data_IF_598154839783
#
_entry.id   IF_598154839783
#
_cell.length_a   1.000
_cell.length_b   1.000
_cell.length_c   1.000
_cell.angle_alpha   90.00
_cell.angle_beta   90.00
_cell.angle_gamma   90.00
#
_symmetry.space_group_name_H-M   'P 1'
#
loop_
_entity.id
_entity.type
_entity.pdbx_description
1 polymer ?
#
# COMPACT_ATOMS: atom_id res chain seq x y z
N UNK A 1 10.84 16.43 21.93
CA UNK A 1 11.56 17.61 20.95
C UNK A 1 10.76 16.57 19.75
N UNK A 2 10.13 18.09 19.00
CA UNK A 2 9.29 17.60 18.30
C UNK A 2 9.59 17.81 16.74
N UNK A 3 10.68 16.70 15.78
CA UNK A 3 11.46 17.23 14.67
C UNK A 3 10.06 16.63 13.40
N UNK A 4 10.00 17.53 13.15
CA UNK A 4 8.75 17.88 12.41
C UNK A 4 8.73 19.29 11.94
N UNK A 5 9.80 19.70 11.01
CA UNK A 5 9.91 20.51 9.88
C UNK A 5 10.42 19.90 8.89
N UNK A 6 10.20 20.86 7.44
CA UNK A 6 10.53 20.39 6.18
C UNK A 6 10.92 18.50 6.41
N UNK A 7 9.91 18.60 5.04
CA UNK A 7 10.36 17.57 4.02
C UNK A 7 8.92 17.28 3.24
N UNK A 8 9.48 18.00 1.94
CA UNK A 8 8.60 18.15 0.80
C UNK A 8 8.84 16.88 -0.05
N UNK A 9 7.98 16.11 0.59
CA UNK A 9 8.31 14.67 0.01
C UNK A 9 6.98 13.34 -0.39
N UNK A 10 6.11 14.40 -0.62
CA UNK A 10 4.81 14.22 -1.02
C UNK A 10 4.35 14.08 -2.61
N UNK A 11 5.30 15.29 -2.87
CA UNK A 11 4.88 14.71 -4.67
C UNK A 11 5.60 13.95 -5.60
N UNK A 12 6.78 13.68 -5.17
CA UNK A 12 7.66 12.53 -6.12
C UNK A 12 7.63 11.26 -5.67
N UNK A 13 7.02 11.12 -4.61
CA UNK A 13 6.27 9.44 -4.42
C UNK A 13 5.33 9.52 -5.06
N UNK A 14 4.17 10.57 -4.84
CA UNK A 14 3.15 10.48 -6.17
C UNK A 14 3.42 9.98 -7.50
N UNK A 15 4.40 10.95 -8.13
CA UNK A 15 4.60 10.68 -9.55
C UNK A 15 5.45 9.44 -9.54
N UNK A 16 6.09 8.68 -8.89
CA UNK A 16 6.69 7.39 -8.71
C UNK A 16 5.35 6.15 -9.22
N UNK A 17 4.30 6.48 -8.54
CA UNK A 17 3.24 5.68 -8.73
C UNK A 17 2.61 6.11 -9.73
N UNK A 18 2.26 7.06 -10.20
CA UNK A 18 1.35 7.52 -11.51
C UNK A 18 1.73 6.56 -12.53
N UNK A 19 3.10 6.81 -12.68
CA UNK A 19 3.92 6.37 -13.93
C UNK A 19 4.35 4.31 -14.22
N UNK A 20 3.03 3.79 -13.18
CA UNK A 20 3.27 2.62 -13.14
C UNK A 20 2.34 1.86 -14.10
N UNK A 21 1.68 2.63 -15.09
CA UNK A 21 0.93 1.85 -16.07
C UNK A 21 1.89 1.68 -17.35
N UNK A 22 2.84 2.67 -16.92
CA UNK A 22 4.25 2.31 -18.19
C UNK A 22 4.89 0.89 -18.08
N UNK A 23 4.75 0.68 -17.36
CA UNK A 23 5.52 -0.67 -17.13
C UNK A 23 4.83 -1.80 -16.75
N UNK A 24 3.50 -2.29 -17.00
CA UNK A 24 2.41 -3.52 -16.74
C UNK A 24 1.17 -2.97 -17.58
N UNK A 25 1.12 -3.01 -18.95
CA UNK A 25 0.08 -3.62 -19.48
C UNK A 25 -1.18 -3.62 -19.23
N UNK A 26 -2.44 -3.53 -18.14
CA UNK A 26 -3.16 -4.31 -18.07
C UNK A 26 -3.48 -4.13 -16.69
N UNK A 27 -2.69 -3.36 -15.79
CA UNK A 27 -2.54 -3.16 -14.24
C UNK A 27 -3.54 -1.70 -14.00
N UNK A 28 -4.17 -1.85 -13.24
CA UNK A 28 -5.30 -0.68 -12.32
C UNK A 28 -3.84 0.21 -12.07
N UNK A 29 -3.85 1.32 -12.90
CA UNK A 29 -2.89 2.72 -11.63
C UNK A 29 -3.65 2.64 -10.80
N UNK A 30 -3.02 2.63 -9.48
CA UNK A 30 -3.49 3.14 -7.91
C UNK A 30 -2.94 4.58 -7.82
N UNK A 31 -3.73 5.01 -7.32
CA UNK A 31 -3.55 6.57 -7.01
C UNK A 31 -2.59 6.26 -5.53
N UNK A 32 -1.96 7.21 -5.48
CA UNK A 32 -0.91 7.83 -3.96
C UNK A 32 -1.91 7.36 -3.17
N UNK A 33 -3.22 8.49 -3.32
CA UNK A 33 -3.78 8.78 -2.12
C UNK A 33 -4.87 7.55 -1.75
N UNK A 34 -5.20 6.26 -2.34
CA UNK A 34 -5.63 5.33 -2.62
C UNK A 34 -4.86 4.35 -1.41
N UNK A 35 -3.58 4.08 -1.79
CA UNK A 35 -2.56 3.77 -0.67
C UNK A 35 -2.63 4.38 0.77
N UNK A 36 -2.40 5.37 0.50
CA UNK A 36 -2.93 5.80 2.11
C UNK A 36 -3.81 5.77 2.98
N UNK A 37 -5.10 5.44 2.06
CA UNK A 37 -6.46 5.00 2.49
C UNK A 37 -6.41 3.53 2.99
N UNK A 38 -6.09 2.80 2.28
CA UNK A 38 -6.07 1.35 2.49
C UNK A 38 -4.46 1.29 3.24
N UNK A 39 -3.43 2.06 3.68
CA UNK A 39 -2.30 1.68 4.99
C UNK A 39 -3.59 2.48 6.24
N UNK A 40 -4.31 3.07 5.98
CA UNK A 40 -4.67 3.80 7.32
C UNK A 40 -6.28 3.04 7.50
N UNK A 41 -6.64 2.05 6.76
CA UNK A 41 -7.69 1.49 6.57
C UNK A 41 -7.27 0.77 8.36
N UNK A 42 -8.33 0.97 9.65
CA UNK A 42 -8.58 0.43 10.35
C UNK A 42 -8.45 -1.46 10.66
N UNK A 43 -8.98 -1.72 9.39
CA UNK A 43 -9.23 -3.78 9.17
C UNK A 43 -7.73 -3.66 8.75
N UNK A 44 -6.84 -3.13 8.36
CA UNK A 44 -5.55 -3.95 7.33
C UNK A 44 -5.29 -4.75 8.15
N UNK A 45 -4.56 -5.56 7.44
CA UNK A 45 -3.49 -6.77 7.93
C UNK A 45 -2.37 -6.42 7.19
N UNK A 46 -1.23 -6.15 8.43
CA UNK A 46 0.05 -5.80 8.46
C UNK A 46 0.69 -7.23 8.73
N UNK A 47 1.70 -7.75 7.90
CA UNK A 47 2.68 -8.19 8.18
C UNK A 47 4.41 -7.36 7.92
N UNK A 48 4.98 -7.71 8.94
CA UNK A 48 5.95 -7.31 9.04
C UNK A 48 6.89 -8.43 10.01
N UNK A 49 7.69 -9.02 9.22
CA UNK A 49 8.32 -8.76 8.15
C UNK A 49 7.43 -9.43 7.22
N UNK A 50 7.11 -8.77 5.94
CA UNK A 50 6.40 -9.36 4.63
C UNK A 50 7.07 -11.35 4.63
N UNK A 51 6.24 -11.83 4.37
CA UNK A 51 6.81 -13.20 4.82
C UNK A 51 7.52 -13.75 3.17
N UNK A 52 7.45 -12.54 2.07
CA UNK A 52 8.14 -13.28 1.10
C UNK A 52 9.28 -12.36 0.97
N UNK A 53 9.82 -11.24 1.72
CA UNK A 53 10.92 -10.47 1.57
C UNK A 53 11.82 -10.37 2.48
N UNK A 54 13.15 -10.57 1.42
CA UNK A 54 14.40 -10.99 1.96
C UNK A 54 15.17 -10.02 2.42
N UNK A 55 14.35 -8.53 2.92
CA UNK A 55 14.97 -7.40 2.95
C UNK A 55 14.48 -6.31 4.13
N UNK A 56 13.34 -7.17 4.94
CA UNK A 56 12.35 -6.79 5.87
C UNK A 56 11.49 -5.69 5.19
N UNK A 57 11.30 -5.70 4.17
CA UNK A 57 9.74 -5.20 3.80
C UNK A 57 8.35 -5.54 4.77
N UNK A 58 7.69 -4.63 4.72
CA UNK A 58 6.45 -4.64 5.25
C UNK A 58 5.35 -5.25 4.28
N UNK A 59 4.34 -6.07 4.74
CA UNK A 59 3.47 -5.88 3.90
C UNK A 59 1.50 -5.40 4.30
N UNK A 60 1.07 -3.99 4.13
CA UNK A 60 0.33 -4.14 4.37
C UNK A 60 -1.12 -4.59 3.46
N UNK A 61 -2.37 -4.74 3.73
CA UNK A 61 -3.26 -5.19 2.69
C UNK A 61 -4.65 -4.32 3.56
N UNK A 62 -5.20 -3.42 2.86
CA UNK A 62 -6.68 -2.60 3.26
C UNK A 62 -7.19 -2.00 2.46
N UNK A 63 -8.83 -1.79 2.73
CA UNK A 63 -9.62 -1.20 1.77
C UNK A 63 -9.48 0.50 1.54
N UNK A 64 -9.22 0.55 0.43
CA UNK A 64 -9.19 2.20 -0.31
C UNK A 64 -10.62 2.39 -0.74
N UNK A 65 -11.34 3.41 0.30
CA UNK A 65 -13.10 3.86 -0.22
C UNK A 65 -12.90 4.42 -1.52
N UNK A 66 -11.79 5.23 -1.66
CA UNK A 66 -11.64 6.08 -3.29
C UNK A 66 -11.55 4.55 -4.14
N UNK A 67 -10.87 4.05 -4.00
CA UNK A 67 -11.09 3.19 -5.06
C UNK A 67 -12.22 2.36 -5.28
N UNK A 68 -12.59 2.00 -4.09
CA UNK A 68 -13.38 0.65 -4.27
C UNK A 68 -13.01 -0.95 -4.32
N UNK A 69 -12.08 -0.91 -3.36
CA UNK A 69 -11.09 -1.93 -3.64
C UNK A 69 -10.26 -2.35 -2.28
N UNK A 70 -9.87 -3.55 -2.58
CA UNK A 70 -8.57 -4.13 -1.11
C UNK A 70 -7.37 -3.50 -2.04
N UNK A 71 -6.33 -3.27 -1.24
CA UNK A 71 -4.98 -2.72 -2.34
C UNK A 71 -3.95 -3.53 -1.34
N UNK A 72 -2.90 -3.97 -1.95
CA UNK A 72 -1.83 -4.55 -1.03
C UNK A 72 -0.63 -3.58 -1.31
N UNK A 73 0.11 -3.33 -0.46
CA UNK A 73 1.06 -2.30 -0.43
C UNK A 73 1.83 -2.95 0.39
N UNK A 74 3.32 -3.11 -0.30
CA UNK A 74 4.74 -3.48 0.30
C UNK A 74 4.93 -1.94 0.55
N UNK A 75 6.15 -2.21 1.81
CA UNK A 75 7.38 -1.21 2.43
C UNK A 75 8.21 -1.44 3.36
N UNK A 76 9.50 -0.41 2.45
CA UNK A 76 10.70 -0.51 3.11
C UNK A 76 11.35 0.40 4.12
N UNK A 77 11.26 0.08 5.10
CA UNK A 77 12.07 1.34 6.15
C UNK A 77 11.99 2.49 6.30
N UNK A 78 11.48 2.99 6.59
CA UNK A 78 11.11 4.57 6.92
C UNK A 78 10.57 5.22 6.63
N UNK A 79 10.10 5.11 5.02
CA UNK A 79 9.31 5.76 4.23
C UNK A 79 8.14 4.87 3.53
N UNK A 80 6.85 5.17 4.50
CA UNK A 80 5.74 4.79 3.98
C UNK A 80 5.62 5.04 2.33
N UNK A 81 6.38 5.69 1.63
CA UNK A 81 6.27 6.26 0.33
C UNK A 81 7.14 5.35 -1.27
N UNK A 82 6.58 4.64 -1.36
CA UNK A 82 6.78 3.91 -2.59
C UNK A 82 7.84 2.71 -2.25
N UNK A 83 7.38 1.22 -1.51
CA UNK A 83 7.27 0.49 -2.50
C UNK A 83 5.99 -0.35 -2.66
N UNK A 84 5.49 -1.12 -3.96
CA UNK A 84 5.01 -1.51 -4.96
C UNK A 84 3.42 -1.47 -4.14
N UNK A 85 2.23 -1.00 -4.87
CA UNK A 85 0.69 -1.02 -4.22
C UNK A 85 0.14 -1.42 -5.48
N UNK A 86 -1.02 -2.28 -5.58
CA UNK A 86 -1.85 -3.31 -6.44
C UNK A 86 -2.87 -3.52 -5.49
N UNK A 87 -4.00 -3.59 -6.49
CA UNK A 87 -5.58 -4.22 -6.34
C UNK A 87 -5.14 -6.00 -5.68
N UNK A 88 -5.46 -5.99 -4.31
CA UNK A 88 -5.21 -7.07 -3.99
C UNK A 88 -6.24 -8.24 -4.56
N UNK A 89 -5.71 -9.52 -4.55
CA UNK A 89 -6.65 -10.95 -4.91
C UNK A 89 -5.83 -12.40 -4.26
N UNK A 90 -6.50 -13.27 -4.29
CA UNK A 90 -6.64 -14.58 -4.11
C UNK A 90 -6.40 -14.16 -2.77
N UNK A 91 -5.08 -14.81 -1.76
CA UNK A 91 -5.07 -14.89 -0.20
C UNK A 91 -5.32 -13.87 0.34
N UNK A 92 -4.50 -12.97 -0.10
CA UNK A 92 -4.49 -11.76 0.58
C UNK A 92 -5.80 -11.20 0.54
N UNK A 93 -6.59 -11.16 -0.61
CA UNK A 93 -8.25 -10.42 -0.49
C UNK A 93 -9.31 -11.38 0.21
N UNK A 94 -8.64 -12.74 0.60
CA UNK A 94 -9.70 -14.15 1.19
C UNK A 94 -9.15 -13.57 3.11
N UNK A 95 -7.66 -13.50 3.11
CA UNK A 95 -7.98 -13.01 4.55
C UNK A 95 -7.94 -11.38 4.69
N UNK A 96 -8.28 -10.32 4.01
CA UNK A 96 -8.84 -9.41 4.36
C UNK A 96 -10.35 -9.27 4.54
N UNK A 97 -10.98 -9.89 3.70
CA UNK A 97 -12.47 -10.00 3.70
C UNK A 97 -12.90 -10.91 4.65
N UNK A 98 -12.47 -12.17 4.67
CA UNK A 98 -12.15 -13.20 6.68
C UNK A 98 -12.12 -12.51 7.39
N UNK A 99 -11.73 -11.34 7.84
CA UNK A 99 -11.82 -10.72 8.89
C UNK A 99 -13.27 -10.03 9.44
N UNK A 100 -14.44 -9.66 8.05
CA UNK A 100 -16.22 -9.64 8.88
C UNK A 100 -16.67 -10.57 9.58
N UNK A 101 -15.91 -11.80 9.27
CA UNK A 101 -16.82 -13.05 9.18
C UNK A 101 -16.62 -13.89 10.76
N UNK A 102 -15.97 -13.14 11.61
CA UNK A 102 -15.21 -13.37 13.12
C UNK A 102 -16.50 -12.58 14.06
#
# INVERSE_FOLDING_TARGET
MAWWTTCGGADADAEYIRRRSDRYPGAVNIEPAWTWEAATDPRRIERDPDPKSRAGAVRITGYSPSAGFVITIIATGGFHAGVTAWKSGGADLRDYEGQTRS
#
